data_IF_900149962277
#
_entry.id   IF_900149962277
#
_cell.length_a   1.000
_cell.length_b   1.000
_cell.length_c   1.000
_cell.angle_alpha   90.00
_cell.angle_beta   90.00
_cell.angle_gamma   90.00
#
_symmetry.space_group_name_H-M   'P 1'
#
loop_
_entity.id
_entity.type
_entity.pdbx_description
1 polymer ?
#
# COMPACT_ATOMS: atom_id res chain seq x y z
N UNK A 1 -4.11 16.65 -0.12
CA UNK A 1 -3.30 15.27 0.21
C UNK A 1 -4.15 14.18 0.43
N UNK A 2 -3.65 13.22 -0.18
CA UNK A 2 -4.06 11.78 -0.28
C UNK A 2 -3.83 10.76 0.86
N UNK A 3 -4.58 10.29 1.31
CA UNK A 3 -4.08 8.96 2.36
C UNK A 3 -4.75 7.51 1.79
N UNK A 4 -4.14 7.04 1.55
CA UNK A 4 -4.28 5.17 0.73
C UNK A 4 -4.21 4.61 1.91
N UNK A 5 -4.98 3.51 2.14
CA UNK A 5 -4.91 2.50 2.83
C UNK A 5 -3.97 1.20 2.04
N UNK A 6 -3.08 0.75 3.09
CA UNK A 6 -2.24 -0.63 2.74
C UNK A 6 -2.30 -1.66 3.63
N UNK A 7 -2.46 -3.00 3.15
CA UNK A 7 -2.28 -4.02 3.94
C UNK A 7 -0.98 -4.39 4.12
N UNK A 8 -0.75 -4.94 5.04
CA UNK A 8 0.90 -5.73 5.31
C UNK A 8 0.38 -6.88 5.84
N UNK A 9 1.06 -8.08 5.36
CA UNK A 9 1.07 -9.22 5.11
C UNK A 9 2.35 -9.81 5.90
N UNK A 10 2.50 -10.89 6.49
CA UNK A 10 3.66 -11.77 6.57
C UNK A 10 3.68 -12.32 5.77
N UNK A 11 5.01 -12.61 5.03
CA UNK A 11 5.42 -13.09 3.55
C UNK A 11 6.98 -13.81 3.90
N UNK A 12 6.50 -15.23 4.29
CA UNK A 12 7.80 -16.11 4.98
C UNK A 12 8.68 -15.17 6.12
N UNK A 13 9.97 -15.05 6.07
CA UNK A 13 10.83 -14.29 6.96
C UNK A 13 10.77 -12.54 6.81
N UNK A 14 9.94 -12.18 5.91
CA UNK A 14 9.59 -11.03 5.66
C UNK A 14 7.80 -10.60 5.88
N UNK A 15 7.72 -9.27 5.55
CA UNK A 15 6.44 -8.42 5.01
C UNK A 15 6.53 -7.98 3.65
N UNK A 16 5.54 -8.33 3.20
CA UNK A 16 4.60 -7.66 1.57
C UNK A 16 3.80 -6.60 2.14
N UNK A 17 3.57 -5.98 1.01
CA UNK A 17 2.39 -4.51 1.68
C UNK A 17 2.02 -4.55 -0.23
N UNK A 18 0.40 -4.15 0.18
CA UNK A 18 -0.22 -4.03 -0.83
C UNK A 18 -0.98 -2.72 -0.97
N UNK A 19 -1.26 -1.86 -1.89
CA UNK A 19 -2.71 -0.89 -1.89
C UNK A 19 -3.64 -1.61 -2.53
N UNK A 20 -5.12 -1.36 -1.86
CA UNK A 20 -6.05 -1.83 -2.74
C UNK A 20 -6.86 -0.88 -4.21
N UNK A 21 -6.78 0.53 -3.65
CA UNK A 21 -7.33 1.67 -4.55
C UNK A 21 -5.41 1.27 -5.28
N UNK A 22 -4.37 1.02 -5.22
CA UNK A 22 -3.34 1.22 -6.47
C UNK A 22 -3.16 -0.31 -6.70
N UNK A 23 -3.76 -0.82 -7.75
CA UNK A 23 -3.53 -2.38 -7.95
C UNK A 23 -2.11 -2.23 -8.72
N UNK A 24 -1.12 -3.06 -8.44
CA UNK A 24 0.15 -3.24 -8.79
C UNK A 24 0.94 -2.54 -7.88
N UNK A 25 1.16 -2.22 -7.33
CA UNK A 25 1.76 -0.85 -6.34
C UNK A 25 2.16 -1.86 -5.18
N UNK A 26 3.18 -2.02 -5.19
CA UNK A 26 3.59 -3.58 -3.78
C UNK A 26 5.03 -2.97 -3.31
N UNK A 27 5.36 -3.35 -2.26
CA UNK A 27 6.94 -3.51 -1.49
C UNK A 27 6.75 -4.28 -0.34
N UNK A 28 7.96 -4.74 -0.51
CA UNK A 28 8.60 -5.65 0.91
C UNK A 28 9.62 -4.90 1.90
N UNK A 29 9.74 -5.65 2.54
CA UNK A 29 10.77 -5.29 3.64
C UNK A 29 11.10 -6.03 5.08
N UNK A 30 11.95 -6.52 5.62
CA UNK A 30 12.24 -7.33 6.96
C UNK A 30 11.27 -6.95 8.11
N UNK A 31 10.78 -6.28 8.13
CA UNK A 31 9.94 -5.11 9.28
C UNK A 31 8.84 -4.64 8.92
N UNK A 32 7.54 -4.49 9.45
CA UNK A 32 6.55 -3.60 9.36
C UNK A 32 6.77 -2.32 8.91
N UNK A 33 7.67 -1.46 9.71
CA UNK A 33 8.08 -0.08 9.35
C UNK A 33 8.83 0.31 7.96
N UNK A 34 9.65 -1.09 7.90
CA UNK A 34 10.46 -0.74 6.75
C UNK A 34 9.74 -0.85 5.66
N UNK A 35 9.03 -1.99 5.88
CA UNK A 35 8.28 -1.86 4.31
C UNK A 35 6.80 -1.41 3.88
N UNK A 36 6.43 -0.37 4.95
CA UNK A 36 5.34 0.62 5.26
C UNK A 36 6.10 2.13 4.38
N UNK A 37 7.37 2.17 5.09
CA UNK A 37 8.58 3.56 3.99
C UNK A 37 8.79 3.17 3.01
N UNK A 38 9.04 1.64 2.58
CA UNK A 38 9.04 1.24 0.70
C UNK A 38 7.54 1.60 0.19
N UNK A 39 6.45 1.34 0.78
CA UNK A 39 5.54 1.13 0.50
C UNK A 39 5.12 2.63 -0.32
N UNK A 40 5.18 3.88 1.01
CA UNK A 40 5.46 5.00 0.57
C UNK A 40 5.97 5.39 0.02
N UNK A 41 7.44 5.14 -0.10
CA UNK A 41 7.70 5.21 -1.51
C UNK A 41 7.49 4.97 -3.01
N UNK A 42 7.14 3.61 -2.92
CA UNK A 42 6.10 3.31 -4.34
C UNK A 42 5.21 3.84 -4.40
N UNK A 43 3.90 4.23 -3.69
CA UNK A 43 3.24 5.08 -4.06
C UNK A 43 3.48 6.38 -4.11
N UNK A 44 4.61 6.92 -3.73
CA UNK A 44 4.66 8.41 -4.45
C UNK A 44 5.37 8.14 -5.82
N UNK A 45 6.00 6.97 -6.17
CA UNK A 45 6.82 7.27 -7.48
C UNK A 45 5.46 6.66 -8.67
N UNK A 46 4.39 5.77 -7.80
CA UNK A 46 3.81 4.98 -8.85
C UNK A 46 2.68 6.86 -9.43
N UNK A 47 2.17 7.57 -8.39
CA UNK A 47 1.58 8.56 -8.51
C UNK A 47 2.13 9.82 -9.71
N UNK A 48 3.52 10.07 -9.45
CA UNK A 48 4.52 10.82 -9.95
C UNK A 48 4.60 9.67 -11.42
N UNK A 49 4.80 8.81 -11.81
CA UNK A 49 4.47 7.93 -13.26
C UNK A 49 2.85 8.53 -13.65
N UNK A 50 1.47 8.38 -12.97
CA UNK A 50 0.42 8.82 -13.39
C UNK A 50 0.55 10.03 -14.19
N UNK A 51 0.57 10.83 -13.16
CA UNK A 51 0.88 12.44 -13.61
C UNK A 51 1.90 12.86 -15.00
N UNK A 52 2.84 12.17 -14.55
CA UNK A 52 3.48 12.03 -16.53
C UNK A 52 2.79 11.92 -17.47
N UNK A 53 1.81 10.25 -16.98
CA UNK A 53 1.15 9.99 -18.36
C UNK A 53 -0.22 11.00 -18.71
N UNK A 54 -0.47 11.72 -17.27
CA UNK A 54 -2.16 12.33 -17.63
C UNK A 54 -2.89 11.90 -17.89
N UNK A 55 -2.61 10.68 -16.88
CA UNK A 55 -3.80 9.69 -16.12
C UNK A 55 -4.50 9.79 -14.97
N UNK A 56 -5.47 9.68 -14.74
CA UNK A 56 -6.20 9.76 -13.57
C UNK A 56 -5.58 9.48 -12.33
N UNK A 57 -5.77 10.23 -11.78
CA UNK A 57 -4.92 9.07 -9.96
C UNK A 57 -6.08 9.11 -9.41
N UNK A 58 -6.23 7.33 -8.56
CA UNK A 58 -7.18 6.98 -8.23
C UNK A 58 -7.36 7.40 -6.45
N UNK A 59 -9.02 8.10 -6.73
CA UNK A 59 -8.97 8.22 -5.38
C UNK A 59 -8.87 6.90 -3.95
N UNK A 60 -8.40 7.82 -2.72
CA UNK A 60 -8.31 6.48 -1.48
C UNK A 60 -10.22 6.79 -1.52
N UNK A 61 -10.39 4.98 -1.40
CA UNK A 61 -11.84 4.60 -1.03
C UNK A 61 -11.74 3.36 -0.04
N UNK A 62 -10.23 2.79 0.06
CA UNK A 62 -9.87 1.47 0.87
C UNK A 62 -10.33 2.35 2.41
N UNK A 63 -11.34 1.08 3.55
CA UNK A 63 -11.17 1.21 4.77
C UNK A 63 -10.65 -0.42 5.02
N UNK A 64 -10.00 -0.20 6.23
CA UNK A 64 -9.44 -1.59 6.83
C UNK A 64 -10.29 -1.32 8.29
N UNK A 65 -10.40 -2.57 8.82
CA UNK A 65 -10.57 -3.08 9.68
C UNK A 65 -10.98 -4.47 10.63
N UNK A 66 -10.40 -4.45 11.51
CA UNK A 66 -10.34 -5.93 12.54
C UNK A 66 -11.62 -6.51 13.13
N UNK A 67 -12.11 -7.52 13.15
CA UNK A 67 -13.35 -7.94 14.15
C UNK A 67 -12.55 -9.07 15.04
N UNK A 68 -13.22 -9.22 16.08
CA UNK A 68 -12.83 -9.67 16.99
C UNK A 68 -13.81 -11.18 17.21
N UNK A 69 -13.70 -12.54 17.20
CA UNK A 69 -14.48 -13.82 16.88
C UNK A 69 -14.65 -14.20 17.90
N UNK A 70 -15.23 -14.98 19.24
CA UNK A 70 -15.07 -16.03 19.99
C UNK A 70 -14.69 -17.08 19.24
N UNK A 71 -13.99 -17.59 19.42
CA UNK A 71 -13.09 -19.36 18.64
C UNK A 71 -13.64 -20.10 19.84
#
# INVERSE_FOLDING_TARGET
MRKYTVIIERAGDDYSAYCPDLPGCIATGHTVEETTQRMKQAVEFHIEGLKKEKTAIPEPSTEATSIEVAA
#
